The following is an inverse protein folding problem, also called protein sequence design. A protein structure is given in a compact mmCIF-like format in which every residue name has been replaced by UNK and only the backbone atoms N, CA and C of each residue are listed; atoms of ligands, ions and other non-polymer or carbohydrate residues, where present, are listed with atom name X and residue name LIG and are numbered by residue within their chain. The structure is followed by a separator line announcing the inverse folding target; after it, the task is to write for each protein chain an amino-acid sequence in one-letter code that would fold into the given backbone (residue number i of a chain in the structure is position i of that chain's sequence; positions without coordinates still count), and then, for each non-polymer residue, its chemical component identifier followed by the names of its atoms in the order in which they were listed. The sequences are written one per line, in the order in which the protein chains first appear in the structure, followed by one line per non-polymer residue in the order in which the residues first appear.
data_IF_341903914697
#
_entry.id   IF_341903914697
#
_cell.length_a   1.000
_cell.length_b   1.000
_cell.length_c   1.000
_cell.angle_alpha   90.00
_cell.angle_beta   90.00
_cell.angle_gamma   90.00
#
_symmetry.space_group_name_H-M   'P 1'
#
loop_
_entity.id
_entity.type
_entity.pdbx_description
1 polymer ?
#
# COMPACT_ATOMS: atom_id res chain seq x y z
N UNK A 1 23.21 -8.42 -10.22
CA UNK A 1 22.81 -8.44 -8.67
C UNK A 1 21.26 -8.41 -8.98
N UNK A 2 20.16 -8.85 -8.69
CA UNK A 2 18.62 -8.49 -8.95
C UNK A 2 18.76 -8.19 -7.59
N UNK A 3 18.80 -6.93 -7.35
CA UNK A 3 18.35 -6.27 -5.65
C UNK A 3 17.19 -6.62 -5.71
N UNK A 4 16.23 -7.11 -4.60
CA UNK A 4 14.91 -7.12 -4.24
C UNK A 4 14.45 -6.00 -4.09
N UNK A 5 13.18 -5.59 -4.55
CA UNK A 5 12.38 -4.45 -4.79
C UNK A 5 12.49 -4.17 -3.87
N UNK A 6 13.38 -2.74 -3.14
CA UNK A 6 13.24 -1.99 -1.62
C UNK A 6 11.87 -1.87 -1.87
N UNK A 7 10.73 -2.01 -0.60
CA UNK A 7 9.54 -1.98 -0.39
C UNK A 7 9.07 -0.37 -0.31
N UNK A 8 10.26 0.54 -0.86
CA UNK A 8 10.22 1.86 -0.80
C UNK A 8 11.17 2.94 -1.05
N UNK A 9 11.26 3.40 -1.83
CA UNK A 9 12.92 4.21 -1.69
C UNK A 9 13.45 5.55 -0.86
N UNK A 10 14.08 5.80 0.09
CA UNK A 10 14.00 6.42 1.15
C UNK A 10 14.34 7.56 1.03
N UNK A 11 15.46 8.14 0.32
CA UNK A 11 15.35 9.24 -0.86
C UNK A 11 14.02 10.07 -1.53
N UNK A 12 13.32 9.39 -1.53
CA UNK A 12 11.96 9.84 -2.69
C UNK A 12 11.33 10.10 -1.42
N UNK A 13 10.91 9.34 -0.99
CA UNK A 13 9.97 9.47 0.31
C UNK A 13 10.36 10.40 1.29
N UNK A 14 11.34 10.73 1.85
CA UNK A 14 12.09 12.00 2.81
C UNK A 14 12.33 12.99 2.01
N UNK A 15 12.22 13.07 0.03
CA UNK A 15 11.83 14.17 -0.86
C UNK A 15 10.12 14.59 -0.45
N UNK A 16 9.23 13.72 -0.23
CA UNK A 16 7.70 13.92 -0.33
C UNK A 16 7.37 14.63 1.26
N UNK A 17 8.31 14.10 2.18
CA UNK A 17 7.94 14.74 3.44
C UNK A 17 9.33 16.32 3.73
N UNK A 18 9.87 16.88 2.28
CA UNK A 18 10.46 18.13 2.20
C UNK A 18 11.63 17.72 3.14
N UNK A 19 12.01 16.72 3.81
CA UNK A 19 13.30 16.11 4.50
C UNK A 19 12.75 16.69 5.86
N UNK A 20 11.74 17.12 6.69
CA UNK A 20 11.00 16.88 7.73
C UNK A 20 10.92 15.29 8.41
N UNK A 21 12.07 15.16 9.38
CA UNK A 21 11.93 13.51 10.22
C UNK A 21 10.59 13.90 10.83
N UNK A 22 10.16 14.65 11.71
CA UNK A 22 8.83 14.97 12.62
C UNK A 22 7.66 14.54 11.89
N UNK A 23 7.41 15.40 10.85
CA UNK A 23 6.42 15.11 9.88
C UNK A 23 6.36 13.48 9.52
N UNK A 24 7.44 12.95 9.10
CA UNK A 24 7.54 11.67 8.61
C UNK A 24 7.34 10.82 9.52
N UNK A 25 7.75 10.96 10.79
CA UNK A 25 7.59 9.86 11.90
C UNK A 25 5.97 10.22 12.49
N UNK A 26 5.32 11.07 12.29
CA UNK A 26 3.94 11.56 12.64
C UNK A 26 2.88 10.16 11.73
N UNK A 27 3.10 10.63 10.55
CA UNK A 27 3.00 9.93 9.65
C UNK A 27 2.99 8.62 9.02
N UNK A 28 3.94 8.32 9.21
CA UNK A 28 4.57 7.17 9.50
C UNK A 28 3.83 5.87 10.30
N UNK A 29 3.44 6.76 11.47
CA UNK A 29 3.11 5.80 13.01
C UNK A 29 1.08 5.84 12.44
N UNK A 30 0.78 6.92 11.89
CA UNK A 30 -0.63 7.00 11.51
C UNK A 30 -0.84 5.94 10.27
N UNK A 31 0.16 5.43 9.57
CA UNK A 31 -0.21 4.83 8.16
C UNK A 31 -0.09 3.69 9.22
N UNK A 32 0.81 3.02 9.77
CA UNK A 32 0.82 1.71 10.44
C UNK A 32 -0.67 1.32 11.06
N UNK A 33 -0.78 2.45 12.08
CA UNK A 33 -2.31 1.91 12.67
C UNK A 33 -3.54 1.95 11.60
N UNK A 34 -3.32 2.54 10.66
CA UNK A 34 -4.57 2.84 9.32
C UNK A 34 -4.33 1.59 8.29
N UNK A 35 -3.27 1.06 7.89
CA UNK A 35 -2.89 -0.35 7.37
C UNK A 35 -4.18 -1.36 7.73
N UNK A 36 -4.11 -1.93 8.78
CA UNK A 36 -4.62 -3.33 9.24
C UNK A 36 -6.39 -3.02 8.80
N UNK A 37 -6.95 -1.93 9.11
CA UNK A 37 -8.09 -1.87 8.94
C UNK A 37 -8.38 -1.64 7.39
N UNK A 38 -7.80 -0.88 6.78
CA UNK A 38 -7.88 -0.78 4.89
C UNK A 38 -7.80 -2.23 4.31
N UNK A 39 -6.77 -3.06 5.16
CA UNK A 39 -6.35 -4.48 4.53
C UNK A 39 -7.98 -5.47 4.74
N UNK A 40 -8.61 -5.09 5.90
CA UNK A 40 -9.54 -5.72 6.25
C UNK A 40 -10.74 -4.97 5.41
N UNK A 41 -11.07 -3.99 5.26
CA UNK A 41 -11.93 -3.36 4.06
C UNK A 41 -11.87 -3.97 2.36
N UNK A 42 -10.28 -3.62 2.15
CA UNK A 42 -10.01 -4.55 1.12
C UNK A 42 -10.86 -6.34 1.06
N UNK A 43 -10.33 -7.05 1.77
CA UNK A 43 -10.93 -8.14 2.07
C UNK A 43 -12.22 -8.52 2.06
N UNK A 44 -12.77 -7.41 2.85
CA UNK A 44 -14.49 -7.35 2.84
C UNK A 44 -14.98 -7.90 1.32
N UNK A 45 -14.63 -6.44 0.35
CA UNK A 45 -14.98 -6.16 -0.46
C UNK A 45 -15.01 -7.17 -1.38
N UNK A 46 -13.93 -7.80 -1.72
CA UNK A 46 -13.55 -9.30 -2.24
C UNK A 46 -13.93 -10.31 -1.82
N UNK A 47 -14.68 -10.90 -0.62
CA UNK A 47 -15.71 -11.81 -0.37
C UNK A 47 -16.92 -11.35 -0.15
N UNK A 48 -17.61 -10.01 -0.46
CA UNK A 48 -18.87 -9.81 -0.76
C UNK A 48 -19.25 -9.53 -2.47
N UNK A 49 -17.63 -10.10 -3.36
CA UNK A 49 -17.82 -9.84 -4.57
C UNK A 49 -17.96 -8.37 -5.10
N UNK A 50 -17.97 -6.90 -4.46
CA UNK A 50 -17.85 -6.26 -4.76
C UNK A 50 -16.77 -5.59 -5.58
N UNK A 51 -16.59 -5.77 -6.59
CA UNK A 51 -15.96 -4.68 -7.33
C UNK A 51 -15.86 -3.30 -7.24
N UNK A 52 -16.91 -2.63 -7.07
CA UNK A 52 -16.99 -1.40 -6.89
C UNK A 52 -16.18 -0.76 -5.76
N UNK A 53 -16.58 -1.27 -4.64
CA UNK A 53 -15.92 -1.26 -3.48
C UNK A 53 -14.25 -1.99 -3.29
N UNK A 54 -13.99 -3.06 -4.14
CA UNK A 54 -12.73 -3.48 -4.04
C UNK A 54 -11.78 -2.24 -4.56
N UNK A 55 -12.19 -2.03 -6.12
CA UNK A 55 -11.68 -0.93 -6.38
C UNK A 55 -11.65 0.79 -5.38
N UNK A 56 -12.12 0.59 -4.86
CA UNK A 56 -12.28 1.88 -3.72
C UNK A 56 -11.10 1.97 -3.07
N UNK A 57 -11.35 0.58 -2.13
CA UNK A 57 -10.53 0.46 -1.58
C UNK A 57 -8.94 0.39 -1.66
N UNK A 58 -8.87 -0.82 -2.74
CA UNK A 58 -7.77 0.03 -3.63
C UNK A 58 -6.71 1.11 -3.60
N UNK A 59 -7.32 1.78 -4.55
CA UNK A 59 -7.66 3.16 -4.68
C UNK A 59 -7.03 4.49 -3.47
N UNK A 60 -8.25 4.11 -2.25
CA UNK A 60 -7.50 4.46 -0.77
C UNK A 60 -6.18 4.61 -0.83
N UNK A 61 -5.74 2.90 -0.31
CA UNK A 61 -4.75 2.06 -0.11
C UNK A 61 -3.30 2.92 -1.10
N UNK A 62 -3.49 3.00 -1.96
CA UNK A 62 -2.73 3.59 -3.41
C UNK A 62 -2.03 5.08 -3.16
N UNK A 63 -3.18 5.85 -2.75
CA UNK A 63 -3.29 7.11 -2.24
C UNK A 63 -2.07 7.61 -1.40
N UNK A 64 -2.27 6.48 -0.20
CA UNK A 64 -1.82 6.58 1.17
C UNK A 64 0.21 5.88 0.70
N UNK A 65 0.05 4.67 -0.02
CA UNK A 65 1.10 4.06 -0.75
C UNK A 65 2.08 5.36 -1.13
N UNK A 66 1.78 6.51 -1.90
CA UNK A 66 2.35 6.72 -2.94
C UNK A 66 2.95 8.14 -2.03
N UNK A 67 2.38 8.61 -1.14
CA UNK A 67 3.14 9.73 -0.29
C UNK A 67 4.51 8.75 0.29
N UNK A 68 4.54 7.82 0.87
CA UNK A 68 5.50 6.56 0.66
C UNK A 68 6.67 6.75 0.23
N UNK A 69 6.49 6.89 -1.16
CA UNK A 69 7.30 6.32 -2.60
C UNK A 69 7.39 4.31 -2.50
N UNK A 70 6.38 4.25 -1.94
CA UNK A 70 5.97 2.38 -1.82
C UNK A 70 5.94 1.79 -3.30
N UNK A 71 6.89 2.38 -4.25
CA UNK A 71 6.70 1.76 -5.30
C UNK A 71 5.89 0.44 -5.63
N UNK A 72 6.61 -0.79 -5.23
CA UNK A 72 5.65 -2.38 -5.25
C UNK A 72 4.37 -2.30 -4.50
N UNK A 73 3.99 -1.65 -3.71
CA UNK A 73 2.69 -2.08 -3.18
C UNK A 73 1.52 -0.57 -3.52
N UNK A 74 2.22 0.42 -4.29
CA UNK A 74 1.55 1.14 -5.25
C UNK A 74 1.16 0.41 -6.69
N UNK A 75 2.14 -0.73 -7.57
CA UNK A 75 2.12 -0.95 -8.42
C UNK A 75 0.84 -1.89 -8.24
N UNK A 76 1.15 -2.64 -7.06
CA UNK A 76 -0.06 -3.60 -6.47
C UNK A 76 -1.47 -3.15 -6.61
N UNK A 77 -1.54 -2.08 -5.66
CA UNK A 77 -2.85 -1.59 -5.42
C UNK A 77 -3.68 -1.11 -6.90
N UNK A 78 -2.37 -0.63 -7.69
CA UNK A 78 -3.10 -0.15 -9.47
C UNK A 78 -3.59 -1.56 -9.93
N UNK A 79 -2.78 -2.17 -10.29
CA UNK A 79 -3.37 -3.19 -10.97
C UNK A 79 -4.69 -4.15 -10.68
N UNK A 80 -4.70 -4.01 -9.23
CA UNK A 80 -6.18 -4.31 -8.89
C UNK A 80 -7.24 -3.23 -8.68
N UNK A 81 -6.93 -2.21 -9.10
CA UNK A 81 -7.67 -1.15 -9.55
C UNK A 81 -8.05 -1.19 -10.98
N UNK A 82 -7.07 -1.43 -11.67
CA UNK A 82 -7.23 -1.05 -13.39
C UNK A 82 -8.28 -2.66 -13.68
N UNK A 83 -7.84 -4.03 -12.51
CA UNK A 83 -8.79 -5.05 -13.17
C UNK A 83 -10.59 -5.22 -12.69
N UNK A 84 -10.95 -4.15 -11.44
CA UNK A 84 -12.47 -3.81 -10.85
C UNK A 84 -12.71 -2.98 -11.78
N UNK A 85 -11.85 -1.81 -12.59
CA UNK A 85 -12.72 -1.08 -13.28
C UNK A 85 -12.63 -2.09 -15.04
N UNK A 86 -12.76 -2.99 -14.82
CA UNK A 86 -12.71 -4.07 -16.57
C UNK A 86 -13.84 -4.86 -15.90
N UNK A 87 -14.12 -4.73 -14.67
CA UNK A 87 -15.01 -6.57 -14.30
C UNK A 87 -14.16 -7.83 -13.83
N UNK A 88 -12.87 -7.09 -14.47
CA UNK A 88 -12.52 -8.85 -13.96
C UNK A 88 -12.16 -9.27 -12.38
N UNK A 89 -13.30 -10.02 -12.11
CA UNK A 89 -13.57 -10.85 -10.66
C UNK A 89 -12.39 -11.61 -10.99
N UNK A 90 -12.36 -12.64 -12.04
CA UNK A 90 -11.38 -13.72 -11.77
C UNK A 90 -9.87 -13.63 -11.39
N UNK A 91 -9.22 -12.69 -11.58
CA UNK A 91 -8.00 -12.23 -10.51
C UNK A 91 -8.08 -11.53 -9.55
N UNK A 92 -9.20 -10.87 -9.38
CA UNK A 92 -9.42 -9.66 -8.29
C UNK A 92 -8.82 -10.64 -6.97
N UNK A 93 -9.14 -11.96 -6.66
CA UNK A 93 -8.64 -12.42 -4.90
C UNK A 93 -7.27 -12.56 -5.44
N UNK A 94 -6.40 -12.70 -6.07
CA UNK A 94 -4.92 -12.79 -6.45
C UNK A 94 -4.29 -11.76 -6.49
N UNK A 95 -4.70 -10.49 -7.03
CA UNK A 95 -4.42 -9.38 -7.02
C UNK A 95 -4.98 -8.60 -5.66
N UNK A 96 -5.68 -8.55 -5.37
CA UNK A 96 -5.89 -8.27 -3.62
C UNK A 96 -4.96 -8.64 -2.70
N UNK A 97 -4.80 -10.17 -2.55
CA UNK A 97 -3.57 -10.92 -1.82
C UNK A 97 -2.18 -10.27 -2.30
N UNK A 98 -1.75 -9.97 -3.87
CA UNK A 98 -0.27 -9.47 -4.14
C UNK A 98 -0.73 -8.01 -3.09
N UNK A 99 -1.76 -7.03 -3.34
CA UNK A 99 -1.69 -5.43 -2.30
C UNK A 99 -1.25 -6.19 -0.96
N UNK A 100 -2.47 -6.83 -0.17
CA UNK A 100 -2.30 -7.47 0.95
C UNK A 100 -0.50 -7.29 1.57
N UNK A 101 -0.22 -8.40 0.65
CA UNK A 101 1.44 -8.86 0.95
C UNK A 101 2.43 -7.47 0.79
N UNK A 102 2.33 -6.64 -0.23
CA UNK A 102 3.03 -5.58 -0.85
C UNK A 102 2.92 -4.50 0.73
N UNK A 103 1.71 -4.25 0.89
CA UNK A 103 1.59 -3.54 1.87
C UNK A 103 2.37 -3.77 3.59
N UNK A 104 1.53 -5.20 4.08
CA UNK A 104 2.52 -5.69 4.92
C UNK A 104 3.55 -5.56 4.81
N UNK A 105 4.50 -6.18 4.12
CA UNK A 105 6.25 -5.83 3.63
C UNK A 105 6.89 -4.41 3.84
N UNK A 106 5.93 -3.37 3.49
CA UNK A 106 6.23 -2.15 3.25
C UNK A 106 5.85 -1.34 5.16
N UNK A 107 4.93 -2.03 5.54
CA UNK A 107 4.48 -1.79 7.15
C UNK A 107 5.97 -2.29 8.00
N UNK A 108 6.18 -3.54 7.96
CA UNK A 108 7.21 -4.01 7.98
C UNK A 108 8.78 -3.11 7.93
N UNK A 109 9.07 -2.58 6.61
CA UNK A 109 10.34 -1.84 6.52
C UNK A 109 10.03 -0.97 6.90
N UNK A 110 8.75 -0.18 6.92
CA UNK A 110 8.42 1.27 7.54
C UNK A 110 8.49 1.80 9.31
N UNK A 111 8.33 0.03 9.62
CA UNK A 111 8.41 0.11 11.18
C UNK A 111 10.06 0.13 11.55
N UNK A 112 10.93 -0.51 10.66
CA UNK A 112 12.10 -0.83 11.25
C UNK A 112 13.08 0.31 10.97
N UNK A 113 12.41 1.43 9.97
CA UNK A 113 13.43 2.70 9.81
C UNK A 113 12.28 3.72 10.71
N UNK A 114 11.71 3.70 11.04
CA UNK A 114 11.30 4.35 13.17
C UNK A 114 12.11 3.95 14.38
N UNK A 115 12.33 2.73 14.10
CA UNK A 115 13.30 1.97 15.31
C UNK A 115 14.87 2.42 14.90
N UNK A 116 14.83 2.39 13.58
CA UNK A 116 16.69 2.16 13.46
C UNK A 116 17.19 3.39 13.72
N UNK A 117 16.00 4.96 14.19
CA UNK A 117 16.24 5.99 14.33
C UNK A 117 16.65 6.47 15.80
#
# INVERSE_FOLDING_TARGET
MIGQPVAFDKAEMMENFAGDDELFAEVAAIFIEDAPPQLAALQAALDSGDLAALHAAAHKLKGSLASFAAKPACAAAKTLEDACKVGDAGNAASLAAAVRTETERFVVALRAELGSR
#
